data_IF_186788729685
#
_entry.id   IF_186788729685
#
_cell.length_a   1.000
_cell.length_b   1.000
_cell.length_c   1.000
_cell.angle_alpha   90.00
_cell.angle_beta   90.00
_cell.angle_gamma   90.00
#
_symmetry.space_group_name_H-M   'P 1'
#
loop_
_entity.id
_entity.type
_entity.pdbx_description
1 polymer ?
#
# COMPACT_ATOMS: atom_id res chain seq x y z
N UNK A 1 -3.09 12.17 -65.82
CA UNK A 1 -2.19 11.81 -64.79
C UNK A 1 -2.31 11.55 -63.34
N UNK A 2 -2.14 10.02 -63.48
CA UNK A 2 -2.84 9.32 -62.66
C UNK A 2 -2.60 9.57 -60.99
N UNK A 3 -3.72 9.41 -59.83
CA UNK A 3 -3.79 9.70 -58.92
C UNK A 3 -2.71 8.48 -57.81
N UNK A 4 -2.60 7.20 -58.99
CA UNK A 4 -1.47 6.53 -58.37
C UNK A 4 -0.34 6.88 -58.31
N UNK A 5 0.31 7.57 -59.00
CA UNK A 5 1.26 8.49 -59.50
C UNK A 5 1.83 8.95 -58.19
N UNK A 6 0.70 9.87 -57.44
CA UNK A 6 0.39 10.60 -56.43
C UNK A 6 0.75 10.42 -55.10
N UNK A 7 0.08 8.91 -55.14
CA UNK A 7 0.61 8.14 -53.48
C UNK A 7 1.14 7.48 -53.69
N UNK A 8 2.29 6.67 -54.74
CA UNK A 8 3.25 6.36 -55.09
C UNK A 8 4.65 7.07 -54.00
N UNK A 9 4.22 8.30 -54.90
CA UNK A 9 5.52 9.77 -54.55
C UNK A 9 5.00 9.84 -52.94
N UNK A 10 3.86 9.80 -52.40
CA UNK A 10 3.75 10.39 -50.92
C UNK A 10 4.76 8.76 -49.84
N UNK A 11 4.28 7.71 -50.29
CA UNK A 11 4.79 7.12 -49.44
C UNK A 11 6.44 6.83 -49.72
N UNK A 12 7.18 7.34 -51.07
CA UNK A 12 8.58 7.54 -51.09
C UNK A 12 9.15 8.57 -49.92
N UNK A 13 8.31 9.59 -49.80
CA UNK A 13 8.46 10.72 -49.04
C UNK A 13 8.54 10.27 -47.47
N UNK A 14 8.04 9.04 -46.75
CA UNK A 14 7.78 8.75 -45.74
C UNK A 14 9.28 7.91 -45.26
N UNK A 15 9.65 7.64 -46.22
CA UNK A 15 10.90 7.33 -45.99
C UNK A 15 11.96 7.70 -45.66
N UNK A 16 12.10 9.15 -45.90
CA UNK A 16 13.13 10.47 -45.86
C UNK A 16 13.16 10.67 -44.32
N UNK A 17 12.14 10.24 -43.24
CA UNK A 17 11.89 10.81 -42.30
C UNK A 17 13.01 10.53 -41.26
N UNK A 18 14.60 9.57 -41.44
CA UNK A 18 14.89 9.22 -40.45
C UNK A 18 16.32 9.68 -41.02
N UNK A 19 17.32 10.52 -40.90
CA UNK A 19 18.50 10.33 -40.69
C UNK A 19 18.71 12.01 -40.09
N UNK A 20 19.21 11.48 -38.66
CA UNK A 20 19.72 12.77 -37.86
C UNK A 20 20.29 11.64 -36.84
N UNK A 21 21.62 11.33 -37.44
CA UNK A 21 22.75 10.84 -36.92
C UNK A 21 23.34 11.93 -36.23
N UNK A 22 23.09 12.05 -35.02
CA UNK A 22 23.49 12.72 -33.93
C UNK A 22 24.72 12.25 -33.35
N UNK A 23 25.74 12.25 -33.77
CA UNK A 23 27.04 11.46 -33.24
C UNK A 23 27.15 11.45 -31.70
N UNK A 24 26.67 10.70 -31.17
CA UNK A 24 26.68 10.53 -29.39
C UNK A 24 28.28 10.73 -29.28
N UNK A 25 28.64 12.11 -29.26
CA UNK A 25 29.99 12.90 -28.61
C UNK A 25 29.81 12.30 -27.25
N UNK A 26 30.34 11.67 -27.03
CA UNK A 26 30.45 11.38 -25.62
C UNK A 26 31.56 12.66 -25.18
N UNK A 27 30.80 13.90 -24.67
CA UNK A 27 31.75 14.48 -24.10
C UNK A 27 32.02 14.28 -22.90
N UNK A 28 33.60 14.06 -22.83
CA UNK A 28 34.03 14.37 -21.19
C UNK A 28 33.32 15.23 -20.40
N UNK A 29 32.12 14.84 -19.53
CA UNK A 29 31.29 15.71 -18.49
C UNK A 29 32.69 16.22 -18.44
N UNK A 30 32.79 17.68 -18.26
CA UNK A 30 33.54 18.77 -17.27
C UNK A 30 33.00 18.31 -15.73
N UNK A 31 34.09 18.18 -15.16
CA UNK A 31 33.87 17.57 -13.60
C UNK A 31 32.76 19.18 -13.48
N UNK A 32 31.92 18.29 -13.32
CA UNK A 32 30.96 20.27 -12.73
C UNK A 32 30.99 19.76 -10.97
N UNK A 33 31.01 21.39 -10.60
CA UNK A 33 31.13 20.80 -9.18
C UNK A 33 29.93 20.40 -8.76
N UNK A 34 30.02 19.55 -7.56
CA UNK A 34 28.73 18.20 -7.11
C UNK A 34 28.00 19.71 -6.31
N UNK A 35 28.56 20.52 -5.35
CA UNK A 35 28.05 21.35 -4.39
C UNK A 35 27.45 22.25 -5.30
N UNK A 36 27.33 23.05 -6.12
CA UNK A 36 26.60 23.60 -6.76
C UNK A 36 25.40 22.75 -7.05
N UNK A 37 25.37 21.89 -7.88
CA UNK A 37 24.27 20.50 -8.20
C UNK A 37 23.43 20.62 -7.15
N UNK A 38 23.90 20.39 -5.75
CA UNK A 38 23.25 19.47 -4.74
C UNK A 38 22.49 20.84 -4.51
N UNK A 39 22.80 21.95 -4.12
CA UNK A 39 22.26 22.86 -3.84
C UNK A 39 21.50 23.33 -4.81
N UNK A 40 21.40 23.54 -6.18
CA UNK A 40 20.58 23.54 -7.08
C UNK A 40 18.96 22.66 -7.08
N UNK A 41 19.69 21.58 -7.02
CA UNK A 41 19.12 20.08 -6.24
C UNK A 41 18.19 20.67 -5.38
N UNK A 42 18.32 21.42 -3.77
CA UNK A 42 17.57 21.80 -2.93
C UNK A 42 16.55 22.56 -3.55
N UNK A 43 17.06 23.34 -3.97
CA UNK A 43 16.31 24.66 -4.52
C UNK A 43 15.39 24.65 -5.27
N UNK A 44 15.23 23.41 -6.41
CA UNK A 44 13.95 22.67 -6.92
C UNK A 44 13.12 21.92 -6.28
N UNK A 45 13.70 21.45 -5.00
CA UNK A 45 13.03 20.52 -4.45
C UNK A 45 12.17 21.36 -3.01
N UNK A 46 12.44 22.62 -2.50
CA UNK A 46 11.88 23.72 -2.16
C UNK A 46 10.79 24.30 -2.95
N UNK A 47 11.29 24.46 -4.13
CA UNK A 47 9.94 24.84 -5.14
C UNK A 47 9.08 24.07 -5.89
N UNK A 48 8.88 22.65 -5.18
CA UNK A 48 8.56 21.78 -5.26
C UNK A 48 8.61 21.15 -6.60
N UNK A 49 9.55 21.92 -7.63
CA UNK A 49 9.90 20.81 -8.82
C UNK A 49 10.96 19.86 -8.25
N UNK A 50 10.03 18.42 -8.07
CA UNK A 50 10.63 17.13 -7.63
C UNK A 50 11.52 16.25 -8.95
N UNK A 51 10.95 16.46 -9.97
CA UNK A 51 11.53 16.01 -11.06
C UNK A 51 12.70 16.17 -11.77
N UNK A 52 13.21 17.90 -11.95
CA UNK A 52 14.39 18.41 -11.94
C UNK A 52 15.43 18.52 -10.43
N UNK A 53 14.62 18.45 -9.45
CA UNK A 53 15.41 18.36 -8.08
C UNK A 53 16.38 16.77 -8.71
N UNK A 54 15.30 15.85 -8.70
CA UNK A 54 15.93 14.46 -8.20
C UNK A 54 17.49 14.38 -9.96
N UNK A 55 17.02 14.87 -11.00
CA UNK A 55 18.25 15.12 -12.01
C UNK A 55 19.22 15.91 -11.20
N UNK A 56 18.96 16.86 -10.75
CA UNK A 56 20.34 17.61 -10.11
C UNK A 56 20.94 16.73 -9.00
N UNK A 57 20.39 16.27 -8.17
CA UNK A 57 20.75 15.07 -7.25
C UNK A 57 21.58 13.94 -8.09
N UNK A 58 20.99 13.85 -8.56
CA UNK A 58 21.51 12.15 -9.37
C UNK A 58 22.98 12.71 -10.45
N UNK A 59 23.07 14.10 -10.98
CA UNK A 59 24.52 14.53 -11.18
C UNK A 59 25.28 15.07 -9.92
N UNK A 60 25.04 15.32 -8.94
CA UNK A 60 25.20 15.43 -7.84
C UNK A 60 25.92 14.55 -7.22
N UNK A 61 25.69 13.43 -7.02
CA UNK A 61 25.94 11.67 -7.02
C UNK A 61 27.05 11.60 -7.87
N UNK A 62 27.07 11.56 -9.41
CA UNK A 62 27.81 11.29 -10.15
C UNK A 62 29.23 12.11 -9.64
N UNK A 63 29.43 13.25 -9.76
CA UNK A 63 30.49 14.34 -9.41
C UNK A 63 31.30 14.31 -7.81
N UNK A 64 30.58 13.54 -7.15
CA UNK A 64 30.65 13.97 -5.64
C UNK A 64 32.03 12.50 -5.39
N UNK A 65 33.25 13.23 -5.26
CA UNK A 65 34.87 12.13 -5.10
C UNK A 65 34.08 11.67 -3.68
N UNK A 66 33.42 12.35 -2.71
CA UNK A 66 33.34 11.48 -1.68
C UNK A 66 31.90 10.61 -1.04
N UNK A 67 31.96 9.32 -0.81
CA UNK A 67 30.73 8.36 -0.45
C UNK A 67 29.37 8.78 0.04
N UNK A 68 30.09 9.28 1.47
CA UNK A 68 28.98 10.27 2.45
C UNK A 68 27.92 11.39 1.81
N UNK A 69 28.48 12.22 0.71
CA UNK A 69 28.27 12.99 -0.21
C UNK A 69 26.81 12.48 -1.27
N UNK A 70 27.65 11.50 -1.73
CA UNK A 70 27.14 10.69 -2.86
C UNK A 70 25.71 10.13 -2.36
N UNK A 71 25.98 9.00 -1.19
CA UNK A 71 24.69 8.56 -0.83
C UNK A 71 23.78 9.22 -0.56
N UNK A 72 23.68 10.89 0.29
CA UNK A 72 22.65 11.85 0.32
C UNK A 72 22.01 12.03 -1.23
N UNK A 73 23.00 12.47 -1.98
CA UNK A 73 22.31 12.65 -3.02
C UNK A 73 21.81 11.81 -3.45
N UNK A 74 22.14 10.47 -4.08
CA UNK A 74 21.24 9.46 -4.26
C UNK A 74 19.68 9.20 -3.37
N UNK A 75 19.93 9.26 -2.50
CA UNK A 75 18.67 9.23 -1.30
C UNK A 75 17.79 10.28 -1.44
N UNK A 76 18.57 11.83 -2.13
CA UNK A 76 17.49 12.78 -2.38
C UNK A 76 16.79 12.57 -3.77
N UNK A 77 17.45 11.97 -4.38
CA UNK A 77 16.87 11.87 -5.43
C UNK A 77 15.67 10.78 -5.92
N UNK A 78 15.73 9.83 -5.24
CA UNK A 78 15.06 8.78 -4.96
C UNK A 78 13.86 9.53 -4.03
N UNK A 79 13.70 10.25 -3.18
CA UNK A 79 12.57 10.89 -2.28
C UNK A 79 11.93 11.88 -3.15
N UNK A 80 12.32 12.51 -3.82
CA UNK A 80 12.42 13.66 -5.02
C UNK A 80 11.60 12.70 -5.98
N UNK A 81 11.84 11.35 -6.43
CA UNK A 81 10.99 10.98 -7.50
C UNK A 81 9.35 10.36 -6.84
N UNK A 82 9.83 9.76 -5.52
CA UNK A 82 8.65 9.35 -4.62
C UNK A 82 7.28 10.82 -4.34
N UNK A 83 7.74 11.71 -4.16
CA UNK A 83 7.55 12.92 -3.87
C UNK A 83 6.28 12.99 -5.40
N UNK A 84 6.51 12.78 -6.52
CA UNK A 84 5.52 12.86 -7.50
C UNK A 84 4.87 11.40 -7.87
N UNK A 85 5.29 10.67 -7.22
CA UNK A 85 4.83 9.04 -7.73
C UNK A 85 5.22 8.95 -8.64
N UNK A 86 6.33 9.00 -9.07
CA UNK A 86 7.57 8.09 -9.66
C UNK A 86 8.34 6.55 -9.31
N UNK A 87 7.19 5.92 -8.58
CA UNK A 87 7.41 4.94 -7.87
C UNK A 87 8.53 4.01 -8.81
N UNK A 88 8.31 3.58 -9.95
CA UNK A 88 9.30 2.82 -10.36
C UNK A 88 10.78 3.20 -10.79
N UNK A 89 10.96 4.34 -10.67
CA UNK A 89 12.13 5.17 -10.68
C UNK A 89 12.95 5.25 -9.55
N UNK A 90 11.83 5.86 -8.55
CA UNK A 90 12.14 5.41 -6.76
C UNK A 90 12.70 4.26 -6.89
N UNK A 91 12.24 3.58 -6.92
CA UNK A 91 12.19 1.84 -6.19
C UNK A 91 13.94 1.52 -7.20
N UNK A 92 13.69 1.59 -8.29
CA UNK A 92 15.40 1.47 -8.70
C UNK A 92 16.02 2.44 -8.36
N UNK A 93 16.04 3.56 -8.58
CA UNK A 93 17.30 4.60 -7.83
C UNK A 93 17.53 3.95 -6.05
N UNK A 94 16.19 3.70 -5.46
CA UNK A 94 16.97 2.80 -4.11
C UNK A 94 17.40 1.42 -4.71
N UNK A 95 17.20 0.82 -5.01
CA UNK A 95 18.00 -0.49 -5.30
C UNK A 95 19.74 0.00 -5.80
N UNK A 96 20.05 0.55 -6.65
CA UNK A 96 20.46 1.11 -6.73
C UNK A 96 22.03 1.38 -5.46
N UNK A 97 20.75 2.57 -4.71
CA UNK A 97 21.44 2.66 -3.41
C UNK A 97 22.11 1.92 -2.74
N UNK A 98 21.28 0.84 -2.39
CA UNK A 98 21.39 -0.64 -1.53
C UNK A 98 22.58 -0.92 -1.89
N UNK A 99 22.75 -1.29 -3.31
CA UNK A 99 24.15 -1.63 -3.70
C UNK A 99 25.29 -1.10 -3.57
N UNK A 100 24.94 -0.07 -3.72
CA UNK A 100 26.77 0.93 -3.59
C UNK A 100 26.62 1.43 -2.31
N UNK A 101 25.63 1.63 -1.65
CA UNK A 101 26.04 2.41 -0.18
C UNK A 101 25.73 1.15 0.97
N UNK A 102 25.96 0.07 0.90
CA UNK A 102 25.48 -0.70 2.24
C UNK A 102 25.94 0.07 3.58
N UNK A 103 26.50 0.93 3.76
CA UNK A 103 27.51 1.17 4.98
C UNK A 103 26.68 2.64 5.44
N UNK A 104 26.05 3.19 4.64
CA UNK A 104 25.73 4.73 4.60
C UNK A 104 24.51 4.55 6.27
N UNK A 105 24.48 5.68 6.45
CA UNK A 105 23.92 6.11 8.05
C UNK A 105 22.76 6.01 7.50
N UNK A 106 22.11 6.61 6.29
CA UNK A 106 20.57 6.52 6.27
C UNK A 106 19.99 5.19 5.52
N UNK A 107 20.81 4.28 5.43
CA UNK A 107 20.20 2.90 5.09
C UNK A 107 18.57 2.16 5.52
N UNK A 108 19.33 2.75 6.92
CA UNK A 108 17.65 2.55 7.45
C UNK A 108 16.19 3.21 7.02
N UNK A 109 16.18 4.85 6.56
CA UNK A 109 15.97 5.47 6.42
C UNK A 109 15.14 5.21 4.39
N UNK A 110 16.44 5.05 3.55
CA UNK A 110 15.74 4.24 2.56
C UNK A 110 15.05 3.16 2.13
N UNK A 111 15.56 1.76 3.23
CA UNK A 111 14.50 0.57 3.12
C UNK A 111 12.85 1.14 3.95
N UNK A 112 13.26 2.03 5.00
CA UNK A 112 11.75 2.60 5.19
C UNK A 112 10.59 3.07 3.66
N UNK A 113 11.89 3.97 3.02
CA UNK A 113 11.09 4.45 2.26
C UNK A 113 10.75 3.37 1.05
N UNK A 114 11.61 2.78 0.68
CA UNK A 114 11.18 1.85 -0.41
C UNK A 114 9.86 0.55 0.10
N UNK A 115 9.39 0.88 1.51
CA UNK A 115 8.35 -0.16 1.91
C UNK A 115 6.92 0.91 1.85
N UNK A 116 7.45 2.25 1.70
CA UNK A 116 6.37 3.61 1.81
C UNK A 116 6.10 3.54 -0.01
N UNK A 117 6.86 3.12 -0.88
CA UNK A 117 6.49 3.23 -2.31
C UNK A 117 5.74 2.02 -2.20
N UNK A 118 5.84 1.27 -1.82
CA UNK A 118 4.65 -0.32 -2.48
C UNK A 118 3.55 0.13 -1.88
N UNK A 119 3.51 0.65 -0.62
CA UNK A 119 2.28 0.35 0.53
C UNK A 119 1.52 1.56 -0.07
N UNK A 120 2.04 2.69 -0.79
CA UNK A 120 1.20 3.78 -1.54
C UNK A 120 0.47 3.16 -2.73
N UNK A 121 1.10 2.65 -2.98
CA UNK A 121 0.12 1.50 -4.47
C UNK A 121 -1.20 0.80 -4.41
N UNK A 122 -0.97 0.62 -2.75
CA UNK A 122 -2.10 -0.23 -2.29
C UNK A 122 -3.31 0.42 -3.08
N UNK A 123 -4.21 -0.62 -3.47
CA UNK A 123 -5.60 0.16 -4.11
C UNK A 123 -6.96 -0.85 -3.22
N UNK A 124 -8.02 -0.48 -3.58
CA UNK A 124 -9.10 -1.24 -3.08
C UNK A 124 -9.48 -3.04 -2.89
N UNK A 125 -9.49 -3.23 -2.25
CA UNK A 125 -9.93 -5.23 -2.12
C UNK A 125 -10.19 -6.10 -3.70
N UNK A 126 -10.62 -4.90 -4.81
CA UNK A 126 -10.92 -4.97 -5.95
C UNK A 126 -9.93 -5.22 -7.01
N UNK A 127 -8.51 -4.20 -6.59
CA UNK A 127 -7.37 -4.16 -7.93
C UNK A 127 -6.70 -5.49 -7.17
N UNK A 128 -5.49 -5.58 -7.74
CA UNK A 128 -4.75 -6.46 -7.22
C UNK A 128 -3.55 -6.70 -6.31
N UNK A 129 -3.21 -7.72 -6.12
CA UNK A 129 -2.43 -8.21 -5.05
C UNK A 129 -1.30 -7.67 -5.10
N UNK A 130 -0.40 -7.53 -5.95
CA UNK A 130 0.94 -7.55 -6.17
C UNK A 130 1.74 -6.05 -5.28
N UNK A 131 1.10 -5.02 -4.88
CA UNK A 131 1.72 -3.93 -4.49
C UNK A 131 1.37 -4.19 -2.70
N UNK A 132 0.32 -5.31 -2.75
CA UNK A 132 0.03 -5.33 -1.43
C UNK A 132 1.01 -6.02 -0.42
N UNK A 133 1.11 -7.54 -1.69
CA UNK A 133 2.19 -8.56 -1.26
C UNK A 133 3.47 -8.45 -0.80
N UNK A 134 4.13 -7.05 -2.72
CA UNK A 134 5.23 -6.46 -1.86
C UNK A 134 5.69 -5.61 -1.35
N UNK A 135 4.74 -4.47 -0.45
CA UNK A 135 4.54 -3.55 0.93
C UNK A 135 4.62 -5.06 1.83
N UNK A 136 4.20 -5.90 2.28
CA UNK A 136 3.87 -7.20 3.34
C UNK A 136 5.55 -7.26 3.51
N UNK A 137 6.19 -7.75 2.24
CA UNK A 137 7.40 -8.45 1.96
C UNK A 137 8.28 -7.22 3.08
N UNK A 138 8.39 -5.63 2.51
CA UNK A 138 9.22 -4.57 2.34
C UNK A 138 8.62 -4.25 4.23
N UNK A 139 7.60 -4.47 4.49
CA UNK A 139 7.89 -4.18 5.93
C UNK A 139 7.98 -5.13 6.70
N UNK A 140 8.12 -6.71 6.72
CA UNK A 140 8.15 -7.49 7.15
C UNK A 140 9.86 -7.90 7.31
N UNK A 141 10.75 -7.13 6.41
CA UNK A 141 11.93 -7.24 6.29
C UNK A 141 12.43 -5.64 7.02
N UNK A 142 12.19 -4.69 6.73
CA UNK A 142 12.36 -3.57 7.89
C UNK A 142 12.15 -4.03 9.21
N UNK A 143 10.90 -4.58 9.88
CA UNK A 143 10.92 -4.69 10.76
C UNK A 143 11.69 -5.64 11.82
N UNK A 144 11.95 -7.03 10.97
CA UNK A 144 12.88 -7.73 11.00
C UNK A 144 14.46 -7.20 11.37
N UNK A 145 14.96 -6.04 10.44
CA UNK A 145 16.61 -5.88 10.71
C UNK A 145 16.54 -4.14 11.41
N UNK A 146 15.42 -4.21 11.33
CA UNK A 146 15.25 -2.70 12.06
C UNK A 146 14.19 -2.17 13.25
N UNK A 147 14.15 -2.86 14.27
CA UNK A 147 12.93 -3.03 14.51
C UNK A 147 12.66 -2.01 16.11
N UNK A 148 13.64 -1.49 16.06
CA UNK A 148 13.54 -0.12 17.20
C UNK A 148 14.06 1.15 16.90
N UNK A 149 13.34 2.10 15.95
CA UNK A 149 13.31 3.29 16.14
C UNK A 149 11.55 3.54 15.73
N UNK A 150 11.65 5.13 15.29
CA UNK A 150 10.19 5.63 14.67
C UNK A 150 9.92 5.20 13.41
N UNK A 151 10.63 4.76 12.17
CA UNK A 151 9.89 4.52 11.14
C UNK A 151 9.91 2.81 11.64
N UNK A 152 10.02 1.98 12.31
CA UNK A 152 9.54 0.95 12.62
C UNK A 152 8.44 0.67 13.52
N UNK A 153 7.71 2.17 14.14
CA UNK A 153 6.20 2.16 14.56
C UNK A 153 5.59 2.23 13.49
N UNK A 154 5.84 3.45 12.54
CA UNK A 154 5.13 3.50 11.43
C UNK A 154 4.77 2.42 10.68
N UNK A 155 5.61 1.71 10.49
CA UNK A 155 5.43 0.45 9.55
C UNK A 155 4.96 -0.47 10.56
N UNK A 156 4.54 -0.94 11.61
CA UNK A 156 3.75 -1.55 12.54
C UNK A 156 2.10 -1.22 12.25
N UNK A 157 2.42 0.10 12.07
CA UNK A 157 0.92 0.25 12.07
C UNK A 157 0.27 0.53 10.39
N UNK A 158 1.14 0.61 9.47
CA UNK A 158 0.88 0.41 8.12
C UNK A 158 0.98 -1.74 7.99
N UNK A 159 1.37 -2.25 8.79
CA UNK A 159 1.57 -3.46 9.01
C UNK A 159 0.33 -4.29 9.21
N UNK A 160 -0.64 -3.46 10.23
CA UNK A 160 -1.78 -3.89 10.31
C UNK A 160 -3.06 -3.50 9.40
N UNK A 161 -2.84 -2.27 8.77
CA UNK A 161 -3.64 -1.99 7.90
C UNK A 161 -3.95 -2.92 6.23
N UNK A 162 -2.41 -3.37 6.35
CA UNK A 162 -1.89 -4.30 5.03
C UNK A 162 -3.14 -5.86 5.45
N UNK A 163 -2.74 -6.20 6.72
CA UNK A 163 -3.48 -7.12 6.97
C UNK A 163 -5.17 -7.52 6.91
N UNK A 164 -5.20 -5.92 7.04
CA UNK A 164 -6.74 -5.42 7.26
C UNK A 164 -7.56 -5.90 5.20
N UNK A 165 -6.73 -4.95 4.59
CA UNK A 165 -6.74 -5.09 3.12
C UNK A 165 -7.00 -6.28 2.57
N UNK A 166 -5.65 -7.19 3.08
CA UNK A 166 -5.89 -8.80 2.52
C UNK A 166 -6.86 -9.42 3.24
N UNK A 167 -7.31 -9.14 3.95
CA UNK A 167 -8.74 -9.90 5.01
C UNK A 167 -9.72 -9.42 3.90
N UNK A 168 -9.75 -7.90 3.73
CA UNK A 168 -11.16 -7.47 2.93
C UNK A 168 -11.13 -7.87 1.67
N UNK A 169 -9.88 -8.22 1.03
CA UNK A 169 -9.82 -8.56 -0.16
C UNK A 169 -10.90 -10.48 -0.13
N UNK A 170 -9.90 -11.48 0.82
CA UNK A 170 -10.21 -12.59 0.90
C UNK A 170 -12.38 -12.29 1.22
N UNK A 171 -12.82 -11.65 2.16
CA UNK A 171 -13.97 -10.81 2.39
C UNK A 171 -14.86 -10.77 0.93
N UNK A 172 -14.29 -10.16 0.09
CA UNK A 172 -14.84 -9.49 -1.03
C UNK A 172 -15.16 -11.15 -2.27
N UNK A 173 -14.04 -11.57 -2.02
CA UNK A 173 -14.39 -12.96 -3.54
C UNK A 173 -15.09 -14.12 -2.76
N UNK A 174 -14.88 -14.07 -1.01
CA UNK A 174 -16.11 -15.17 -0.48
C UNK A 174 -17.53 -14.53 -1.11
N UNK A 175 -17.86 -13.28 -0.67
CA UNK A 175 -19.39 -12.77 -1.12
C UNK A 175 -19.34 -12.83 -2.66
N UNK A 176 -18.55 -12.40 -3.02
CA UNK A 176 -19.03 -13.02 -4.67
C UNK A 176 -18.90 -14.93 -4.83
N UNK A 177 -18.48 -15.51 -4.74
CA UNK A 177 -18.49 -17.00 -4.15
C UNK A 177 -20.62 -17.57 -3.78
N UNK A 178 -20.27 -16.75 -2.87
CA UNK A 178 -21.56 -16.93 -1.99
C UNK A 178 -22.74 -16.35 -3.04
N UNK A 179 -22.50 -15.18 -3.63
CA UNK A 179 -23.58 -14.53 -4.18
C UNK A 179 -24.13 -15.88 -5.99
N UNK A 180 -23.21 -16.19 -6.32
CA UNK A 180 -23.00 -17.46 -7.49
C UNK A 180 -23.22 -18.84 -6.60
N UNK A 181 -24.07 -18.86 -5.65
CA UNK A 181 -23.88 -20.10 -4.73
C UNK A 181 -22.48 -21.44 -5.36
N UNK A 182 -21.09 -20.63 -5.07
CA UNK A 182 -20.09 -21.35 -4.95
C UNK A 182 -20.13 -21.38 -3.32
N UNK A 183 -20.50 -22.54 -2.92
CA UNK A 183 -20.28 -22.32 -1.70
C UNK A 183 -18.88 -23.14 -0.92
N UNK A 184 -18.30 -24.33 -1.54
CA UNK A 184 -17.12 -24.50 -0.61
C UNK A 184 -16.33 -23.48 -0.59
N UNK A 185 -15.81 -22.64 -2.11
CA UNK A 185 -14.54 -22.00 -2.48
C UNK A 185 -15.27 -20.44 -1.36
N UNK A 186 -15.98 -20.23 -1.33
CA UNK A 186 -16.79 -19.05 -0.22
C UNK A 186 -16.29 -19.67 1.02
N UNK A 187 -16.44 -20.94 1.78
CA UNK A 187 -16.27 -21.44 3.10
C UNK A 187 -14.28 -21.51 2.91
N UNK A 188 -13.61 -21.69 2.13
CA UNK A 188 -12.32 -22.00 1.88
C UNK A 188 -11.71 -20.31 2.27
N UNK A 189 -12.58 -19.12 1.63
CA UNK A 189 -12.46 -17.77 2.03
C UNK A 189 -12.32 -17.37 3.27
N UNK A 190 -13.36 -17.51 3.78
CA UNK A 190 -14.11 -17.11 5.05
C UNK A 190 -12.86 -18.14 6.17
N UNK A 191 -12.50 -19.34 5.64
CA UNK A 191 -11.93 -19.87 6.99
C UNK A 191 -10.30 -19.18 6.93
N UNK A 192 -10.09 -18.27 5.45
CA UNK A 192 -8.42 -17.75 4.90
C UNK A 192 -8.53 -16.83 6.55
N UNK A 193 -9.69 -16.37 6.43
CA UNK A 193 -9.83 -14.98 7.13
C UNK A 193 -9.81 -15.42 8.55
N UNK A 194 -10.41 -16.20 9.21
CA UNK A 194 -10.35 -16.94 10.28
C UNK A 194 -8.82 -17.33 11.13
N UNK A 195 -8.15 -18.30 9.67
CA UNK A 195 -6.93 -18.85 10.19
C UNK A 195 -5.74 -17.70 9.97
N UNK A 196 -5.86 -16.68 9.18
CA UNK A 196 -4.52 -15.54 8.98
C UNK A 196 -4.72 -14.16 8.87
N UNK A 197 -6.03 -13.79 9.52
CA UNK A 197 -6.45 -12.01 9.70
C UNK A 197 -7.29 -12.51 11.16
N UNK A 198 -7.23 -12.90 12.10
CA UNK A 198 -7.94 -13.68 13.40
C UNK A 198 -8.24 -11.90 14.28
N UNK A 199 -7.08 -10.94 13.89
CA UNK A 199 -6.82 -9.58 14.48
C UNK A 199 -7.38 -8.18 13.75
N UNK A 200 -8.34 -8.83 12.21
CA UNK A 200 -8.71 -7.70 11.59
C UNK A 200 -10.17 -7.59 11.78
N UNK A 201 -10.33 -6.17 11.55
CA UNK A 201 -11.88 -6.17 11.92
C UNK A 201 -13.14 -6.51 10.84
N UNK A 202 -12.41 -7.58 10.08
CA UNK A 202 -13.36 -8.60 8.99
C UNK A 202 -13.79 -10.37 10.15
N UNK A 203 -12.81 -10.64 10.64
CA UNK A 203 -12.80 -11.57 11.77
C UNK A 203 -14.28 -11.86 12.23
N UNK A 204 -15.31 -10.91 12.56
CA UNK A 204 -16.32 -11.25 12.82
C UNK A 204 -17.24 -11.18 11.91
N UNK A 205 -17.09 -10.69 10.82
CA UNK A 205 -17.99 -10.97 9.90
C UNK A 205 -17.66 -12.32 9.09
N UNK A 206 -16.49 -12.70 9.07
CA UNK A 206 -16.30 -13.58 8.43
C UNK A 206 -16.94 -15.14 8.82
N UNK A 207 -16.59 -15.39 10.62
CA UNK A 207 -17.30 -15.78 11.17
C UNK A 207 -18.88 -15.87 11.06
N UNK A 208 -19.53 -14.75 11.10
CA UNK A 208 -21.08 -14.58 10.79
C UNK A 208 -21.22 -15.10 9.35
N UNK A 209 -20.61 -15.12 8.29
CA UNK A 209 -20.83 -16.08 7.13
C UNK A 209 -20.17 -17.01 6.69
N UNK A 210 -19.72 -17.60 7.48
CA UNK A 210 -19.50 -19.40 8.00
C UNK A 210 -21.17 -19.47 8.76
N UNK A 211 -21.78 -19.01 9.39
CA UNK A 211 -22.75 -19.52 9.75
C UNK A 211 -23.40 -19.88 9.06
N UNK A 212 -23.96 -18.10 8.36
CA UNK A 212 -24.69 -18.73 7.07
C UNK A 212 -24.88 -19.33 6.07
N UNK A 213 -23.69 -19.52 5.46
CA UNK A 213 -23.68 -20.50 4.56
C UNK A 213 -23.56 -21.89 5.38
N UNK A 214 -22.81 -22.66 6.24
CA UNK A 214 -23.32 -23.75 6.84
C UNK A 214 -24.72 -24.19 7.29
N UNK A 215 -25.28 -22.93 7.55
CA UNK A 215 -26.97 -23.23 8.11
C UNK A 215 -27.41 -23.29 6.73
N UNK A 216 -26.97 -22.94 5.93
CA UNK A 216 -27.79 -22.77 4.14
C UNK A 216 -27.91 -23.89 3.52
N UNK A 217 -26.63 -24.84 4.10
CA UNK A 217 -26.43 -26.36 3.65
C UNK A 217 -27.38 -27.37 4.74
N UNK A 218 -27.58 -26.86 5.28
CA UNK A 218 -27.83 -28.14 6.49
C UNK A 218 -27.14 -28.58 7.79
N UNK A 219 -25.63 -27.77 7.23
CA UNK A 219 -24.86 -28.38 8.19
C UNK A 219 -24.98 -27.82 9.65
N UNK A 220 -25.64 -27.59 10.60
CA UNK A 220 -26.48 -27.07 11.79
C UNK A 220 -25.41 -26.90 12.60
N UNK A 221 -24.41 -27.98 13.38
CA UNK A 221 -23.58 -28.31 14.11
C UNK A 221 -22.24 -27.70 13.61
N UNK A 222 -21.78 -27.22 12.28
CA UNK A 222 -20.68 -26.75 11.99
C UNK A 222 -21.10 -25.22 12.31
N UNK A 223 -22.43 -24.55 11.97
CA UNK A 223 -23.05 -23.21 11.82
C UNK A 223 -22.91 -22.81 13.38
N UNK A 224 -23.27 -24.26 14.35
CA UNK A 224 -23.23 -23.93 15.76
C UNK A 224 -21.89 -23.60 16.41
N UNK A 225 -21.28 -24.50 15.61
CA UNK A 225 -19.43 -24.20 16.12
C UNK A 225 -19.52 -22.61 16.11
N UNK A 226 -19.18 -22.11 14.88
CA UNK A 226 -19.22 -21.05 14.22
C UNK A 226 -19.59 -19.79 15.37
N UNK A 227 -20.81 -19.97 15.45
CA UNK A 227 -21.48 -19.21 16.34
C UNK A 227 -21.20 -19.01 17.59
N UNK A 228 -20.62 -20.01 18.37
CA UNK A 228 -20.25 -20.66 19.89
C UNK A 228 -18.56 -19.73 19.46
N UNK A 229 -18.17 -19.59 18.83
CA UNK A 229 -16.68 -19.13 19.00
C UNK A 229 -16.86 -17.27 18.34
N UNK A 230 -18.28 -17.15 17.73
CA UNK A 230 -18.51 -15.60 17.78
C UNK A 230 -18.75 -15.18 19.11
N UNK A 231 -19.89 -16.02 19.90
CA UNK A 231 -20.73 -15.76 21.31
C UNK A 231 -19.22 -15.62 22.37
N UNK A 232 -17.95 -16.44 21.81
CA UNK A 232 -17.57 -16.80 23.34
C UNK A 232 -16.06 -15.00 22.92
N UNK A 233 -15.76 -14.80 21.73
CA UNK A 233 -14.87 -13.73 21.72
C UNK A 233 -15.45 -12.70 21.33
N UNK A 234 -16.45 -12.08 20.59
CA UNK A 234 -17.17 -11.19 19.83
C UNK A 234 -19.08 -10.82 20.96
N UNK A 235 -19.22 -11.31 21.59
CA UNK A 235 -20.37 -11.62 22.42
C UNK A 235 -21.01 -9.77 22.41
N UNK A 236 -20.64 -9.13 21.71
CA UNK A 236 -21.28 -7.42 22.04
C UNK A 236 -21.46 -7.13 20.56
N UNK A 237 -21.05 -7.84 19.24
CA UNK A 237 -20.67 -7.57 18.30
C UNK A 237 -22.42 -7.35 17.44
N UNK A 238 -22.51 -6.55 16.73
CA UNK A 238 -23.45 -6.99 15.73
C UNK A 238 -23.39 -8.34 15.06
N UNK A 239 -22.11 -8.92 14.52
CA UNK A 239 -22.37 -10.23 13.74
C UNK A 239 -22.82 -11.27 14.88
N UNK A 240 -22.59 -10.92 15.95
CA UNK A 240 -23.00 -12.07 17.08
C UNK A 240 -24.48 -12.24 17.40
N UNK A 241 -25.16 -10.92 16.98
CA UNK A 241 -26.66 -10.86 17.40
C UNK A 241 -27.51 -11.83 16.00
N UNK A 242 -26.62 -11.13 15.24
CA UNK A 242 -27.05 -11.73 14.05
C UNK A 242 -26.96 -13.42 13.20
N UNK A 243 -26.21 -13.50 13.99
CA UNK A 243 -25.40 -15.02 14.00
C UNK A 243 -26.79 -15.67 15.29
N UNK A 244 -26.88 -15.68 16.11
CA UNK A 244 -27.26 -16.05 16.81
C UNK A 244 -29.03 -16.30 16.77
N UNK A 245 -29.32 -15.02 16.10
CA UNK A 245 -31.09 -14.98 15.32
C UNK A 245 -31.17 -15.96 14.28
N UNK A 246 -30.28 -16.35 13.35
CA UNK A 246 -30.23 -17.83 12.28
C UNK A 246 -30.08 -19.14 13.04
N UNK A 247 -29.24 -19.37 14.53
CA UNK A 247 -29.47 -20.32 14.83
C UNK A 247 -30.60 -20.37 16.44
N UNK A 248 -30.83 -19.60 16.33
CA UNK A 248 -32.11 -19.59 17.76
C UNK A 248 -33.35 -18.17 17.15
N UNK A 249 -34.24 -18.80 16.58
CA UNK A 249 -35.31 -18.33 16.15
C UNK A 249 -36.20 -17.46 16.95
N UNK A 250 -36.37 -17.43 18.17
CA UNK A 250 -36.61 -17.16 19.49
C UNK A 250 -35.89 -15.93 20.06
N UNK A 251 -34.83 -15.75 19.69
CA UNK A 251 -33.76 -14.52 20.15
C UNK A 251 -34.16 -13.25 19.23
N UNK A 252 -33.94 -12.53 20.56
CA UNK A 252 -34.60 -11.20 20.37
C UNK A 252 -33.67 -10.48 20.48
N UNK A 253 -32.96 -9.18 19.16
CA UNK A 253 -32.02 -8.26 19.28
C UNK A 253 -32.27 -7.95 20.38
N UNK A 254 -31.85 -7.47 21.04
CA UNK A 254 -31.62 -5.80 21.89
C UNK A 254 -31.26 -4.78 21.83
N UNK A 255 -32.23 -3.76 20.78
CA UNK A 255 -31.61 -2.52 20.50
C UNK A 255 -31.68 -1.90 21.50
N UNK A 256 -29.95 -0.90 21.59
CA UNK A 256 -29.45 -0.07 22.65
C UNK A 256 -30.47 1.01 21.80
N UNK A 257 -30.96 1.80 23.13
CA UNK A 257 -31.20 2.65 22.86
C UNK A 257 -30.14 4.19 22.53
N UNK A 258 -29.91 4.77 21.48
CA UNK A 258 -29.12 5.70 21.33
C UNK A 258 -28.83 6.56 22.18
N UNK A 259 -29.78 6.95 23.52
CA UNK A 259 -29.10 7.98 24.60
C UNK A 259 -28.03 7.96 25.41
N UNK A 260 -26.92 6.67 25.41
CA UNK A 260 -25.98 6.67 26.07
C UNK A 260 -24.92 6.86 25.55
N UNK A 261 -24.83 6.98 23.69
CA UNK A 261 -23.73 7.55 22.86
C UNK A 261 -24.09 9.21 23.01
N UNK A 262 -25.03 9.70 22.87
CA UNK A 262 -25.20 10.86 22.98
C UNK A 262 -24.73 11.76 24.37
N UNK A 263 -24.79 11.05 25.31
CA UNK A 263 -24.47 11.31 27.18
C UNK A 263 -22.71 11.55 27.09
N UNK A 264 -22.64 10.16 26.44
CA UNK A 264 -20.56 9.96 26.04
C UNK A 264 -20.27 11.20 25.39
N UNK A 265 -21.09 11.63 24.34
CA UNK A 265 -20.42 12.79 23.50
C UNK A 265 -20.40 13.87 24.37
N UNK A 266 -21.52 14.75 25.06
CA UNK A 266 -21.71 15.65 26.08
C UNK A 266 -20.77 15.76 27.12
N UNK A 267 -20.26 14.32 27.67
CA UNK A 267 -19.51 14.65 28.56
C UNK A 267 -17.89 14.20 28.19
N UNK A 268 -17.77 13.96 27.13
CA UNK A 268 -16.20 13.97 26.30
C UNK A 268 -16.29 15.89 25.83
N UNK A 269 -17.05 16.01 25.14
CA UNK A 269 -16.80 17.79 24.69
C UNK A 269 -16.65 18.73 26.13
N UNK A 270 -17.54 18.20 26.87
CA UNK A 270 -17.25 19.43 28.41
C UNK A 270 -16.19 19.17 29.16
N UNK A 271 -15.12 17.76 29.06
CA UNK A 271 -13.79 17.65 29.47
C UNK A 271 -12.81 18.34 28.67
N UNK A 272 -13.29 18.34 27.47
CA UNK A 272 -12.06 18.68 26.43
C UNK A 272 -12.29 20.49 26.81
N UNK A 273 -13.60 20.99 26.91
CA UNK A 273 -14.01 22.47 27.14
C UNK A 273 -13.09 22.85 28.45
N UNK A 274 -12.94 22.17 29.23
CA UNK A 274 -12.64 22.32 31.34
C UNK A 274 -11.01 22.37 30.45
N UNK A 275 -10.67 21.68 29.51
CA UNK A 275 -9.20 21.66 29.44
C UNK A 275 -8.44 22.69 28.46
N UNK A 276 -9.64 23.32 27.82
CA UNK A 276 -9.23 24.33 26.94
C UNK A 276 -9.15 25.90 27.41
N UNK A 277 -10.22 25.61 28.69
CA UNK A 277 -10.63 26.80 29.83
C UNK A 277 -9.82 26.84 30.75
#
# INVERSE_FOLDING_TARGET
MNIRFFITLLIFLSFIACSKNKDLVYENSKKVDPYTLYKEGLESFEKKNYFFASKKFDKAELNFDKPDLASKASIMSSYSLYKINFYKEAENNLNRYFELYRADKNIIYAHYLLALIYYEQIKDERKDLQPLIKAQEKINFFLQNYPNNDYATDLKFKQDLIQNQLAAKELYIAKYYTSVQKWVPAINRLKNIVKLYDKTVFIEEALHRLVEVHYYLGLEEEAKKYAKVLGYNYNSSEWYEQSYKIINRDYKIIKKKNNDKKLKEESLFKKIIDIIN
#
